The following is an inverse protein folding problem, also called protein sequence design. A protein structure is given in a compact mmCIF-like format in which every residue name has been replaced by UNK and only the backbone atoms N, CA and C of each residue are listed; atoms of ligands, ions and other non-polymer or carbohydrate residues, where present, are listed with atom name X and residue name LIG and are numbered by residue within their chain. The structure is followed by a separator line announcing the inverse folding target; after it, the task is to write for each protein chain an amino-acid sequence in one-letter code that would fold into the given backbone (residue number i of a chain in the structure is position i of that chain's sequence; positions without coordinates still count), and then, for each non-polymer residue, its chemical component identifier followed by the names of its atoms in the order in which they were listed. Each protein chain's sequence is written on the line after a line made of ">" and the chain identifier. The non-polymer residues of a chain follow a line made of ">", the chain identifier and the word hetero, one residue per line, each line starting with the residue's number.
data_IF_619924687366
#
_entry.id   IF_619924687366
#
_cell.length_a   1.000
_cell.length_b   1.000
_cell.length_c   1.000
_cell.angle_alpha   90.00
_cell.angle_beta   90.00
_cell.angle_gamma   90.00
#
_symmetry.space_group_name_H-M   'P 1'
#
loop_
_entity.id
_entity.type
_entity.pdbx_description
1 polymer ?
#
# COMPACT_ATOMS: atom_id res chain seq x y z
N UNK A 1 -18.72 -2.05 -9.27
CA UNK A 1 -17.80 -1.91 -8.29
C UNK A 1 -19.25 -1.17 -7.84
N UNK A 2 -18.91 -0.92 -5.99
CA UNK A 2 -20.33 0.33 -5.54
C UNK A 2 -18.92 1.26 -4.91
N UNK A 3 -19.30 2.48 -4.68
CA UNK A 3 -18.15 3.45 -3.91
C UNK A 3 -18.35 3.37 -2.47
N UNK A 4 -17.19 3.11 -1.88
CA UNK A 4 -17.09 2.75 -0.15
C UNK A 4 -17.41 4.16 0.50
N UNK A 5 -18.56 4.20 0.88
CA UNK A 5 -18.68 5.77 1.69
C UNK A 5 -19.26 5.13 2.98
N UNK A 6 -18.92 5.54 4.60
CA UNK A 6 -17.33 5.83 4.04
C UNK A 6 -16.04 5.51 3.87
N UNK A 7 -15.17 5.67 3.31
CA UNK A 7 -14.21 4.95 2.85
C UNK A 7 -13.36 4.05 3.09
N UNK A 8 -13.31 4.79 4.86
CA UNK A 8 -12.71 4.10 6.09
C UNK A 8 -13.34 4.42 7.51
N UNK A 9 -13.34 4.02 8.48
CA UNK A 9 -13.55 4.47 9.97
C UNK A 9 -12.34 4.04 10.63
N UNK A 10 -12.07 5.07 11.43
CA UNK A 10 -10.27 5.53 11.66
C UNK A 10 -10.43 5.28 13.78
N UNK A 11 -10.39 4.53 13.93
CA UNK A 11 -10.37 4.22 15.74
C UNK A 11 -9.09 5.23 16.06
N UNK A 12 -8.82 5.93 16.99
CA UNK A 12 -7.47 6.39 17.46
C UNK A 12 -7.38 6.03 18.91
N UNK A 13 -8.21 5.07 19.69
CA UNK A 13 -8.00 4.49 20.53
C UNK A 13 -8.05 5.47 22.05
N UNK A 14 -7.94 6.61 21.48
CA UNK A 14 -8.27 7.94 22.58
C UNK A 14 -9.43 8.08 23.17
N UNK A 15 -10.42 7.48 23.20
CA UNK A 15 -11.78 7.25 23.83
C UNK A 15 -13.00 8.64 22.62
N UNK A 16 -12.34 9.32 22.06
CA UNK A 16 -12.88 10.26 21.18
C UNK A 16 -14.22 9.24 20.35
N UNK A 17 -14.94 9.80 19.56
CA UNK A 17 -15.76 9.37 18.54
C UNK A 17 -14.73 8.73 16.96
N UNK A 18 -15.06 7.91 16.55
CA UNK A 18 -13.99 7.11 15.71
C UNK A 18 -14.35 8.39 14.15
N UNK A 19 -13.12 8.68 13.42
CA UNK A 19 -13.15 9.48 12.25
C UNK A 19 -13.76 8.57 11.46
N UNK A 20 -14.74 9.30 10.19
CA UNK A 20 -15.18 8.95 9.44
C UNK A 20 -14.77 9.46 8.19
N UNK A 21 -13.71 8.76 7.47
CA UNK A 21 -13.11 9.67 5.84
C UNK A 21 -14.34 9.29 4.83
N UNK A 22 -15.50 10.42 4.71
CA UNK A 22 -16.28 10.22 3.93
C UNK A 22 -15.79 10.59 2.56
N UNK A 23 -16.58 9.96 1.36
CA UNK A 23 -16.16 10.22 0.15
C UNK A 23 -16.60 11.77 -0.52
N UNK A 24 -17.99 12.23 0.00
CA UNK A 24 -18.69 13.12 -0.11
C UNK A 24 -17.51 14.76 0.74
N UNK A 25 -16.92 15.36 -0.04
CA UNK A 25 -16.25 16.16 0.29
C UNK A 25 -16.50 17.52 1.59
N UNK A 26 -17.96 17.68 1.62
CA UNK A 26 -18.64 18.32 2.45
C UNK A 26 -18.58 18.01 3.75
N UNK A 27 -19.10 16.28 3.55
CA UNK A 27 -19.10 15.44 5.10
C UNK A 27 -17.67 15.83 5.79
N UNK A 28 -16.68 15.15 4.75
CA UNK A 28 -15.14 15.12 5.36
C UNK A 28 -14.99 16.69 5.48
N UNK A 29 -15.23 17.68 5.35
CA UNK A 29 -14.99 18.73 5.56
C UNK A 29 -15.17 19.22 7.39
N UNK A 30 -16.29 18.81 7.02
CA UNK A 30 -17.28 18.69 8.50
C UNK A 30 -16.93 17.54 9.18
N UNK A 31 -16.15 16.69 9.41
CA UNK A 31 -15.85 15.84 10.01
C UNK A 31 -14.60 16.26 10.62
N UNK A 32 -13.40 17.10 9.36
CA UNK A 32 -12.30 16.94 10.19
C UNK A 32 -12.11 18.32 10.99
N UNK A 33 -13.21 19.20 10.53
CA UNK A 33 -13.55 20.54 11.73
C UNK A 33 -13.69 19.82 12.99
N UNK A 34 -14.44 19.35 13.36
CA UNK A 34 -15.43 18.46 14.50
C UNK A 34 -13.99 17.39 15.51
N UNK A 35 -13.60 16.72 14.33
CA UNK A 35 -12.47 15.63 14.79
C UNK A 35 -10.98 16.62 15.18
N UNK A 36 -10.86 17.68 14.32
CA UNK A 36 -9.12 18.31 14.31
C UNK A 36 -9.05 20.04 14.15
N UNK A 37 -10.26 20.65 15.39
CA UNK A 37 -9.66 22.19 15.34
C UNK A 37 -8.96 22.52 15.06
N UNK A 38 -9.23 23.67 14.14
CA UNK A 38 -8.19 24.71 14.13
C UNK A 38 -7.10 23.97 12.66
N UNK A 39 -7.11 23.22 12.83
CA UNK A 39 -6.00 22.13 11.34
C UNK A 39 -6.44 22.80 9.66
N UNK A 40 -8.13 23.76 9.61
CA UNK A 40 -7.99 24.07 8.50
C UNK A 40 -7.46 24.27 7.27
N UNK A 41 -6.26 25.53 7.72
CA UNK A 41 -5.25 25.71 6.72
C UNK A 41 -4.28 24.62 6.07
N UNK A 42 -3.89 23.39 7.32
CA UNK A 42 -3.46 22.69 6.48
C UNK A 42 -4.28 21.40 5.24
N UNK A 43 -5.49 21.50 5.30
CA UNK A 43 -6.64 20.55 4.42
C UNK A 43 -6.41 21.37 3.57
N UNK A 44 -6.62 22.97 3.40
CA UNK A 44 -6.71 24.04 2.65
C UNK A 44 -5.46 23.70 1.45
N UNK A 45 -4.07 23.88 1.98
CA UNK A 45 -3.06 23.48 1.52
C UNK A 45 -2.99 22.08 0.72
N UNK A 46 -3.30 21.09 1.63
CA UNK A 46 -3.06 19.60 1.33
C UNK A 46 -3.98 19.98 -0.56
N UNK A 47 -5.38 20.75 -0.41
CA UNK A 47 -6.04 20.52 -1.29
C UNK A 47 -5.69 20.60 -2.66
N UNK A 48 -5.09 22.15 -2.58
CA UNK A 48 -4.58 22.97 -3.01
C UNK A 48 -3.21 22.56 -4.22
N UNK A 49 -2.30 21.53 -3.55
CA UNK A 49 -1.17 21.12 -3.65
C UNK A 49 -1.71 19.63 -4.19
N UNK A 50 -2.84 19.37 -3.97
CA UNK A 50 -3.23 17.52 -4.38
C UNK A 50 -3.93 18.03 -6.38
N UNK A 51 -4.45 19.52 -5.93
CA UNK A 51 -5.44 19.69 -7.56
C UNK A 51 -3.93 19.46 -8.51
N UNK A 52 -3.00 20.85 -7.91
CA UNK A 52 -1.44 21.33 -8.24
C UNK A 52 -0.95 19.69 -9.35
N UNK A 53 -0.74 18.90 -8.32
CA UNK A 53 -0.42 17.07 -8.30
C UNK A 53 -1.07 16.45 -9.35
N UNK A 54 -2.45 16.15 -9.20
CA UNK A 54 -3.54 15.92 -10.54
C UNK A 54 -3.58 16.59 -11.65
N UNK A 55 -3.49 17.74 -11.89
CA UNK A 55 -3.18 18.69 -13.22
C UNK A 55 -1.99 18.24 -14.04
N UNK A 56 -0.65 17.74 -13.09
CA UNK A 56 0.48 17.05 -13.36
C UNK A 56 0.45 15.71 -13.96
N UNK A 57 0.10 14.52 -13.07
CA UNK A 57 -0.12 13.53 -13.38
C UNK A 57 -1.19 13.13 -14.61
N UNK A 58 -1.81 14.07 -14.77
CA UNK A 58 -3.34 13.71 -16.32
C UNK A 58 -2.24 14.07 -17.60
N UNK A 59 -1.07 14.84 -17.61
CA UNK A 59 -0.44 14.93 -18.29
C UNK A 59 0.74 13.84 -18.71
N UNK A 60 0.83 12.96 -17.99
CA UNK A 60 1.69 11.97 -18.46
C UNK A 60 3.04 12.13 -17.80
N UNK A 61 3.80 12.46 -17.02
CA UNK A 61 4.69 12.50 -16.96
C UNK A 61 6.18 11.60 -16.96
N UNK A 62 7.46 11.50 -17.46
CA UNK A 62 7.95 10.38 -17.58
C UNK A 62 8.93 10.98 -16.15
N UNK A 63 9.31 9.99 -15.02
CA UNK A 63 9.74 10.72 -13.86
C UNK A 63 10.21 9.26 -13.46
N UNK A 64 11.32 9.59 -13.08
CA UNK A 64 12.61 10.17 -13.69
C UNK A 64 13.26 10.11 -15.05
N UNK A 65 13.84 11.72 -15.44
CA UNK A 65 13.88 11.39 -17.23
C UNK A 65 15.49 10.81 -16.99
N UNK A 66 15.44 9.95 -18.15
CA UNK A 66 16.52 9.32 -18.75
C UNK A 66 17.18 9.79 -19.92
N UNK A 67 16.92 10.42 -20.72
CA UNK A 67 16.96 11.03 -21.67
C UNK A 67 15.95 12.14 -22.10
N UNK A 68 16.59 13.19 -23.50
CA UNK A 68 16.30 13.90 -23.69
C UNK A 68 14.34 14.38 -23.80
N UNK A 69 14.50 13.26 -24.43
CA UNK A 69 12.90 12.89 -24.73
C UNK A 69 12.11 12.63 -23.33
N UNK A 70 12.30 12.21 -22.62
CA UNK A 70 11.78 12.08 -21.41
C UNK A 70 12.20 13.22 -20.51
N UNK A 71 13.05 14.35 -20.54
CA UNK A 71 13.58 15.22 -20.31
C UNK A 71 12.49 16.66 -21.03
N UNK A 72 11.77 16.22 -22.21
CA UNK A 72 10.62 16.67 -23.20
C UNK A 72 9.39 17.13 -22.33
N UNK A 73 9.28 15.29 -22.50
CA UNK A 73 7.48 14.90 -21.51
C UNK A 73 7.67 15.52 -20.91
N UNK A 74 8.62 15.55 -19.29
CA UNK A 74 8.43 16.15 -18.18
C UNK A 74 8.01 18.08 -18.22
N UNK A 75 9.40 18.50 -19.72
CA UNK A 75 8.99 19.79 -19.33
C UNK A 75 7.30 20.31 -20.06
N UNK A 76 6.83 19.32 -20.51
CA UNK A 76 5.77 19.82 -21.39
C UNK A 76 4.16 19.57 -19.95
N UNK A 77 4.84 18.65 -18.78
CA UNK A 77 3.75 18.56 -18.60
C UNK A 77 3.64 19.64 -16.96
N UNK A 78 4.72 20.33 -16.71
CA UNK A 78 4.82 21.32 -15.80
C UNK A 78 3.98 22.45 -16.26
N UNK A 79 3.32 23.11 -15.32
CA UNK A 79 2.70 24.03 -15.42
C UNK A 79 2.58 25.15 -14.46
N UNK A 80 1.95 26.06 -14.05
CA UNK A 80 2.17 27.20 -13.03
C UNK A 80 2.63 26.60 -11.93
N UNK A 81 1.28 26.12 -11.61
CA UNK A 81 0.62 25.44 -10.45
C UNK A 81 2.10 24.26 -9.77
N UNK A 82 2.54 24.07 -10.23
CA UNK A 82 3.92 23.06 -10.56
C UNK A 82 5.01 23.55 -9.99
N UNK A 83 5.26 24.46 -10.50
CA UNK A 83 6.63 25.44 -10.01
C UNK A 83 6.02 25.83 -8.91
N UNK A 84 5.36 26.11 -8.33
CA UNK A 84 4.82 26.44 -6.96
C UNK A 84 4.69 25.53 -5.84
N UNK A 85 4.29 23.66 -6.45
CA UNK A 85 4.55 22.80 -5.76
C UNK A 85 5.74 22.41 -5.92
N UNK A 86 6.64 22.87 -6.71
CA UNK A 86 7.89 22.23 -6.90
C UNK A 86 9.04 22.65 -5.93
N UNK A 87 8.61 23.76 -4.72
CA UNK A 87 9.47 24.38 -4.06
C UNK A 87 9.19 23.35 -2.76
N UNK A 88 8.33 22.55 -2.62
CA UNK A 88 7.62 21.56 -1.58
C UNK A 88 8.39 20.18 -2.36
N UNK A 89 9.02 19.92 -2.97
CA UNK A 89 9.86 18.89 -3.64
C UNK A 89 10.20 17.83 -2.85
N UNK A 90 10.96 18.43 -1.98
CA UNK A 90 12.07 18.23 -0.72
C UNK A 90 11.45 17.83 0.67
N UNK A 91 9.91 19.16 1.01
CA UNK A 91 9.13 18.97 1.63
C UNK A 91 8.50 17.66 2.43
N UNK A 92 8.12 17.20 3.58
CA UNK A 92 6.71 16.47 4.18
C UNK A 92 6.20 16.95 4.81
N UNK A 93 5.40 15.94 4.96
CA UNK A 93 3.96 15.69 5.03
C UNK A 93 3.72 17.16 7.12
N UNK A 94 5.22 16.51 8.11
CA UNK A 94 5.25 17.66 8.93
C UNK A 94 5.85 18.49 8.55
N UNK A 95 6.14 19.11 7.18
CA UNK A 95 6.68 20.08 6.82
C UNK A 95 5.46 21.19 6.98
N UNK A 96 4.59 20.79 6.10
CA UNK A 96 3.25 21.30 5.62
C UNK A 96 2.70 21.56 6.95
N UNK A 97 2.30 20.60 7.96
CA UNK A 97 1.48 20.85 9.56
C UNK A 97 2.28 22.11 10.01
N UNK A 98 4.18 22.29 10.12
CA UNK A 98 4.49 23.41 10.58
C UNK A 98 4.14 24.93 9.81
N UNK A 99 4.30 24.14 8.31
CA UNK A 99 3.90 25.68 7.54
C UNK A 99 2.51 26.43 7.53
N UNK A 100 1.46 25.64 8.41
CA UNK A 100 0.32 26.29 8.74
C UNK A 100 -0.28 26.32 9.94
N UNK A 101 0.95 26.05 11.22
CA UNK A 101 0.76 26.38 12.68
C UNK A 101 0.34 25.08 12.86
N UNK A 102 0.39 24.12 12.35
CA UNK A 102 -0.36 22.70 13.28
C UNK A 102 0.54 21.37 13.48
N UNK A 103 1.63 21.81 14.03
CA UNK A 103 2.50 20.90 14.58
C UNK A 103 3.12 20.91 16.36
N UNK A 104 2.09 21.63 16.87
CA UNK A 104 2.33 21.49 18.04
C UNK A 104 1.28 20.94 18.94
N UNK A 105 1.64 20.84 20.18
CA UNK A 105 0.59 19.87 21.53
C UNK A 105 -0.71 19.51 21.05
N UNK A 106 -1.21 20.58 20.62
CA UNK A 106 -2.56 20.97 20.41
C UNK A 106 -3.33 19.94 18.89
N UNK A 107 -2.54 19.51 18.15
CA UNK A 107 -2.35 19.06 17.09
C UNK A 107 -1.80 18.02 17.07
N UNK A 108 -1.56 17.15 17.65
CA UNK A 108 -0.84 15.80 18.38
C UNK A 108 -1.86 14.83 17.85
N UNK A 109 -2.97 15.09 18.20
CA UNK A 109 -4.33 13.93 17.75
C UNK A 109 -4.48 13.69 16.05
N UNK A 110 -4.43 15.16 15.17
CA UNK A 110 -4.16 14.93 13.78
C UNK A 110 -2.69 14.53 13.43
N UNK A 111 -1.37 14.49 13.96
CA UNK A 111 -0.45 14.03 13.70
C UNK A 111 -0.88 12.75 14.07
N UNK A 112 -1.06 12.20 14.82
CA UNK A 112 -1.25 10.49 15.05
C UNK A 112 -2.37 9.93 13.83
N UNK A 113 -3.55 10.54 13.72
CA UNK A 113 -4.38 10.00 12.27
C UNK A 113 -3.85 10.20 11.20
N UNK A 114 -2.56 11.39 11.06
CA UNK A 114 -2.08 11.32 9.58
C UNK A 114 -1.09 10.08 9.24
N UNK A 115 -0.18 9.88 10.71
CA UNK A 115 0.61 9.20 10.72
C UNK A 115 0.18 7.91 10.31
N UNK A 116 -0.99 7.30 10.65
CA UNK A 116 -1.70 6.13 10.42
C UNK A 116 -2.17 6.49 8.69
N UNK A 117 -2.92 7.15 8.18
CA UNK A 117 -3.07 7.17 7.08
C UNK A 117 -1.64 6.84 6.13
N UNK A 118 -1.13 7.94 6.46
CA UNK A 118 0.07 7.99 5.38
C UNK A 118 1.05 6.46 5.58
N UNK A 119 0.93 6.01 7.10
CA UNK A 119 1.73 4.68 6.75
C UNK A 119 0.99 3.62 5.75
N UNK A 120 -0.26 3.56 5.78
CA UNK A 120 -1.29 2.44 4.88
C UNK A 120 -0.39 2.40 3.18
N UNK A 121 -0.36 3.92 3.24
CA UNK A 121 -0.83 4.19 1.67
C UNK A 121 1.29 4.58 1.62
N UNK A 122 1.96 5.31 2.03
CA UNK A 122 3.09 5.98 2.03
C UNK A 122 4.45 4.70 2.29
N UNK A 123 4.01 4.01 3.37
CA UNK A 123 4.55 2.93 4.16
C UNK A 123 5.69 4.03 4.76
N UNK A 124 5.55 4.94 5.35
CA UNK A 124 6.10 6.15 6.24
C UNK A 124 5.13 6.61 6.87
N UNK A 125 5.59 7.40 8.26
CA UNK A 125 5.01 8.17 8.97
C UNK A 125 4.89 10.02 8.23
N UNK A 126 4.46 10.55 8.68
CA UNK A 126 4.15 12.31 8.25
C UNK A 126 5.50 12.97 8.16
N UNK A 127 6.69 12.83 8.72
CA UNK A 127 7.94 13.63 9.10
C UNK A 127 8.69 13.04 7.80
N UNK A 128 8.31 11.67 7.66
CA UNK A 128 9.46 10.81 6.49
C UNK A 128 8.38 10.92 4.97
N UNK A 129 7.28 11.09 4.54
CA UNK A 129 6.29 11.31 3.60
C UNK A 129 6.53 12.44 3.12
N UNK A 130 7.06 12.20 1.71
CA UNK A 130 6.74 13.09 0.64
C UNK A 130 5.77 13.92 0.77
N UNK A 131 5.65 15.64 1.04
CA UNK A 131 4.99 16.49 1.07
C UNK A 131 3.53 16.15 -0.48
N UNK A 132 4.29 16.17 -1.48
CA UNK A 132 3.66 15.74 -2.63
C UNK A 132 2.78 14.51 -2.83
N UNK A 133 3.20 13.79 -2.09
CA UNK A 133 2.54 12.48 -2.21
C UNK A 133 1.55 12.41 -1.24
N UNK A 134 2.22 12.77 -0.42
CA UNK A 134 0.79 12.41 1.01
C UNK A 134 -0.49 13.40 0.76
N UNK A 135 -0.52 14.36 0.52
CA UNK A 135 -1.45 15.55 0.16
C UNK A 135 -2.56 14.24 -0.77
N UNK A 136 -1.99 13.62 -2.11
CA UNK A 136 -2.65 12.87 -2.92
C UNK A 136 -3.35 11.73 -2.00
N UNK A 137 -2.68 11.10 -0.96
CA UNK A 137 -3.45 9.89 0.10
C UNK A 137 -4.03 10.33 0.98
N UNK A 138 -4.11 11.49 1.01
CA UNK A 138 -5.36 12.31 1.85
C UNK A 138 -6.62 12.63 1.56
N UNK A 139 -6.04 12.81 0.00
CA UNK A 139 -7.35 12.86 -0.72
C UNK A 139 -8.21 11.91 -1.51
N UNK A 140 -7.66 10.74 -1.70
CA UNK A 140 -7.67 9.80 -2.72
C UNK A 140 -9.42 9.26 -2.28
N UNK A 141 -9.74 9.41 -1.13
CA UNK A 141 -10.96 8.88 -0.41
C UNK A 141 -12.13 9.91 -1.09
N UNK A 142 -12.36 11.31 -1.61
CA UNK A 142 -13.16 11.90 -1.48
C UNK A 142 -13.23 12.25 -3.07
N UNK A 143 -14.64 12.66 -3.51
CA UNK A 143 -14.74 12.62 -4.84
C UNK A 143 -14.22 13.73 -5.48
N UNK A 144 -13.49 13.82 -7.23
CA UNK A 144 -14.52 12.80 -7.87
C UNK A 144 -13.94 11.42 -8.10
N UNK A 145 -12.61 10.92 -7.15
CA UNK A 145 -12.12 10.14 -7.08
C UNK A 145 -12.75 9.00 -6.13
N UNK A 146 -12.20 8.80 -4.85
CA UNK A 146 -12.96 7.53 -4.15
C UNK A 146 -12.27 6.14 -4.53
N UNK A 147 -12.46 5.19 -2.81
CA UNK A 147 -12.55 3.85 -2.59
C UNK A 147 -13.63 3.79 -3.87
N UNK A 148 -13.15 1.83 -4.13
CA UNK A 148 -14.61 1.14 -4.62
C UNK A 148 -14.29 -0.11 -4.28
N UNK A 149 -15.49 -0.59 -3.73
CA UNK A 149 -15.74 -1.84 -3.66
C UNK A 149 -16.18 -2.91 -4.40
N UNK A 150 -14.75 -3.64 -4.76
CA UNK A 150 -15.09 -5.02 -5.94
C UNK A 150 -16.27 -6.02 -5.52
N UNK A 151 -16.97 -6.15 -6.39
CA UNK A 151 -17.74 -7.46 -5.96
C UNK A 151 -17.01 -8.87 -6.42
N UNK A 152 -16.72 -10.12 -6.31
CA UNK A 152 -15.96 -10.94 -6.12
C UNK A 152 -14.79 -10.35 -5.88
N UNK A 153 -14.31 -9.72 -4.71
CA UNK A 153 -12.94 -9.54 -4.64
C UNK A 153 -11.62 -8.79 -5.77
N UNK A 154 -10.81 -9.20 -5.24
CA UNK A 154 -9.39 -8.54 -6.30
C UNK A 154 -9.15 -9.78 -7.64
N UNK A 155 -9.99 -10.53 -6.97
CA UNK A 155 -10.04 -12.19 -7.58
C UNK A 155 -10.74 -11.87 -9.22
N UNK A 156 -12.04 -11.09 -8.95
CA UNK A 156 -12.64 -11.10 -10.18
C UNK A 156 -12.04 -10.10 -11.04
N UNK A 157 -11.01 -8.95 -10.38
CA UNK A 157 -10.23 -7.88 -11.37
C UNK A 157 -9.53 -9.10 -11.97
N UNK A 158 -8.44 -9.70 -11.52
CA UNK A 158 -7.12 -11.17 -11.55
C UNK A 158 -8.03 -11.60 -12.97
N UNK A 159 -9.26 -12.46 -12.85
CA UNK A 159 -9.98 -12.88 -14.00
C UNK A 159 -10.21 -12.34 -15.16
N UNK A 160 -10.81 -11.14 -15.45
CA UNK A 160 -10.93 -9.87 -16.35
C UNK A 160 -9.89 -9.67 -16.87
N UNK A 161 -8.40 -9.43 -15.90
CA UNK A 161 -7.12 -8.84 -16.75
C UNK A 161 -7.06 -10.41 -17.94
N UNK A 162 -6.94 -11.79 -17.27
CA UNK A 162 -6.00 -12.54 -17.61
C UNK A 162 -7.28 -12.95 -18.82
N UNK A 163 -8.50 -12.86 -18.86
CA UNK A 163 -9.19 -12.75 -20.33
C UNK A 163 -9.20 -12.04 -21.05
N UNK A 164 -8.52 -10.93 -20.90
CA UNK A 164 -8.06 -9.67 -21.79
C UNK A 164 -6.94 -9.35 -22.42
N UNK A 165 -5.59 -10.35 -21.58
CA UNK A 165 -4.63 -10.42 -22.10
C UNK A 165 -4.85 -12.14 -22.72
N UNK A 166 -5.79 -13.16 -22.75
CA UNK A 166 -5.85 -14.10 -23.69
C UNK A 166 -6.30 -13.97 -25.26
N UNK A 167 -7.12 -12.63 -24.80
CA UNK A 167 -8.49 -12.22 -26.03
C UNK A 167 -7.57 -11.69 -27.15
N UNK A 168 -5.97 -10.77 -26.39
CA UNK A 168 -5.58 -10.19 -27.19
C UNK A 168 -3.97 -11.49 -27.50
N UNK A 169 -3.84 -12.71 -27.44
CA UNK A 169 -3.29 -13.37 -28.09
C UNK A 169 -2.27 -13.66 -27.09
N UNK A 170 -1.86 -13.18 -25.70
CA UNK A 170 -1.22 -13.16 -24.91
C UNK A 170 -0.75 -14.56 -23.84
N UNK A 171 0.10 -14.97 -23.97
CA UNK A 171 0.24 -16.22 -22.78
C UNK A 171 0.41 -15.81 -21.44
N UNK A 172 -0.45 -16.94 -20.54
CA UNK A 172 0.15 -17.07 -18.65
C UNK A 172 1.00 -18.20 -18.90
N UNK A 173 1.75 -18.34 -18.32
CA UNK A 173 3.06 -18.97 -17.69
C UNK A 173 2.70 -19.42 -16.29
N UNK A 174 1.48 -20.00 -16.20
CA UNK A 174 1.85 -20.26 -13.89
C UNK A 174 2.52 -21.38 -13.70
N UNK A 175 3.06 -21.20 -12.75
CA UNK A 175 3.87 -22.27 -11.78
C UNK A 175 5.18 -22.31 -12.52
N UNK A 176 5.49 -21.34 -12.98
CA UNK A 176 6.63 -20.75 -13.66
C UNK A 176 7.70 -19.69 -12.64
N UNK A 177 9.11 -20.31 -12.18
CA UNK A 177 9.53 -18.99 -11.40
C UNK A 177 10.80 -19.00 -12.55
N UNK A 178 11.03 -17.56 -12.31
CA UNK A 178 12.15 -16.86 -13.08
C UNK A 178 13.52 -16.59 -12.18
N UNK A 179 14.16 -17.22 -12.64
CA UNK A 179 15.67 -17.43 -11.24
C UNK A 179 16.81 -15.93 -12.52
N UNK A 180 16.91 -16.09 -13.47
CA UNK A 180 17.69 -15.20 -13.90
C UNK A 180 17.14 -14.73 -15.28
N UNK A 181 17.08 -13.36 -15.36
CA UNK A 181 17.41 -12.81 -16.05
C UNK A 181 18.94 -12.08 -16.78
N UNK A 182 18.95 -12.13 -18.06
CA UNK A 182 20.34 -11.90 -18.62
C UNK A 182 20.10 -10.94 -20.07
N UNK A 183 20.30 -9.82 -20.42
CA UNK A 183 20.83 -9.16 -20.81
C UNK A 183 21.70 -9.52 -21.93
N UNK A 184 21.27 -9.36 -23.76
CA UNK A 184 22.23 -9.16 -24.37
C UNK A 184 21.86 -8.14 -25.34
N UNK A 185 23.15 -8.54 -26.76
CA UNK A 185 22.76 -8.13 -28.05
C UNK A 185 21.72 -7.93 -28.63
N UNK A 186 21.12 -9.29 -28.74
CA UNK A 186 20.07 -9.23 -29.43
C UNK A 186 18.74 -9.54 -28.47
N UNK A 187 18.50 -8.90 -27.55
CA UNK A 187 17.65 -8.57 -26.18
C UNK A 187 17.75 -9.49 -25.06
N UNK A 188 17.17 -9.92 -25.19
CA UNK A 188 17.29 -10.86 -23.18
C UNK A 188 16.76 -12.09 -23.28
N UNK A 189 17.22 -12.78 -22.34
CA UNK A 189 17.27 -14.14 -22.06
C UNK A 189 16.39 -14.19 -20.89
N UNK A 190 15.65 -15.15 -20.55
CA UNK A 190 14.99 -15.28 -19.33
C UNK A 190 14.61 -16.54 -18.70
N UNK A 191 15.44 -17.09 -17.96
CA UNK A 191 15.30 -18.61 -17.36
C UNK A 191 14.93 -18.64 -15.84
N UNK A 192 14.85 -19.78 -15.59
CA UNK A 192 14.26 -20.04 -14.07
C UNK A 192 13.70 -22.24 -14.02
N UNK A 193 12.61 -22.35 -13.43
CA UNK A 193 12.17 -23.76 -13.32
C UNK A 193 10.44 -23.12 -13.46
N UNK A 194 9.97 -24.39 -14.26
CA UNK A 194 8.86 -24.59 -14.67
C UNK A 194 7.83 -25.77 -13.83
N UNK A 195 6.63 -26.54 -13.81
CA UNK A 195 6.25 -27.10 -13.34
C UNK A 195 7.23 -28.69 -13.06
N UNK A 196 7.09 -29.73 -12.37
CA UNK A 196 7.56 -30.62 -11.51
C UNK A 196 9.12 -30.11 -11.80
N UNK A 197 9.89 -29.05 -11.34
CA UNK A 197 11.13 -28.87 -11.60
C UNK A 197 11.72 -28.28 -12.53
N UNK A 198 11.07 -28.64 -14.22
CA UNK A 198 11.70 -28.78 -15.02
C UNK A 198 12.16 -27.23 -15.74
N UNK A 199 13.39 -27.05 -15.99
CA UNK A 199 14.19 -25.81 -16.30
C UNK A 199 13.53 -24.94 -17.73
N UNK A 200 13.33 -23.94 -17.86
CA UNK A 200 13.07 -23.39 -19.27
C UNK A 200 13.47 -22.37 -19.09
N UNK A 201 13.98 -21.59 -20.67
CA UNK A 201 14.65 -20.53 -21.24
C UNK A 201 13.52 -20.06 -22.44
N UNK A 202 14.04 -18.78 -22.17
CA UNK A 202 12.75 -17.66 -23.82
C UNK A 202 13.92 -16.68 -23.90
N UNK A 203 14.00 -16.48 -24.99
CA UNK A 203 14.25 -15.37 -25.62
C UNK A 203 12.56 -14.40 -25.81
N UNK A 204 13.22 -12.65 -25.27
CA UNK A 204 12.69 -11.86 -25.28
C UNK A 204 13.11 -10.35 -25.90
N UNK A 205 12.54 -9.71 -26.64
CA UNK A 205 13.05 -8.85 -27.16
C UNK A 205 13.00 -7.68 -26.06
N UNK A 206 11.93 -7.35 -25.15
CA UNK A 206 11.74 -6.54 -24.42
C UNK A 206 11.11 -7.45 -23.17
N UNK A 207 11.73 -6.70 -21.95
CA UNK A 207 11.25 -7.26 -20.34
C UNK A 207 11.00 -6.31 -19.94
N UNK A 208 9.40 -6.85 -19.15
CA UNK A 208 9.08 -6.20 -17.82
C UNK A 208 8.55 -6.28 -16.91
N UNK A 209 9.85 -6.23 -16.25
CA UNK A 209 9.82 -6.81 -14.69
C UNK A 209 9.23 -6.07 -13.53
N UNK A 210 7.84 -6.71 -12.98
CA UNK A 210 6.92 -6.12 -12.27
C UNK A 210 7.31 -6.56 -10.57
N UNK A 211 8.15 -7.26 -10.79
CA UNK A 211 8.86 -7.70 -9.18
C UNK A 211 8.95 -6.88 -8.23
N UNK A 212 9.34 -6.60 -7.16
CA UNK A 212 9.97 -5.80 -6.14
C UNK A 212 11.49 -5.55 -6.75
N UNK A 213 11.99 -4.28 -7.05
CA UNK A 213 13.17 -4.05 -7.01
C UNK A 213 14.43 -4.61 -6.08
N UNK A 214 13.94 -5.17 -4.69
CA UNK A 214 14.87 -5.85 -4.12
C UNK A 214 15.22 -7.26 -4.93
N UNK A 215 14.76 -7.64 -5.52
CA UNK A 215 14.70 -8.86 -6.35
C UNK A 215 15.59 -9.07 -7.79
N UNK A 216 16.01 -7.19 -7.83
CA UNK A 216 16.72 -7.39 -9.13
C UNK A 216 18.34 -8.08 -9.12
N UNK A 217 18.47 -7.60 -8.10
CA UNK A 217 20.32 -8.06 -7.50
C UNK A 217 19.99 -9.61 -8.09
N UNK A 218 19.19 -10.46 -7.13
CA UNK A 218 19.27 -12.29 -7.83
C UNK A 218 19.16 -12.83 -9.35
N UNK A 219 18.28 -11.33 -9.82
CA UNK A 219 17.58 -11.69 -11.06
C UNK A 219 18.74 -11.64 -11.90
N UNK A 220 19.61 -10.26 -12.15
CA UNK A 220 20.52 -10.06 -12.76
C UNK A 220 22.17 -10.10 -12.57
N UNK A 221 22.60 -10.67 -11.03
CA UNK A 221 23.45 -11.02 -10.79
C UNK A 221 24.54 -10.35 -11.03
N UNK A 222 25.60 -10.27 -12.06
CA UNK A 222 26.66 -9.89 -12.28
C UNK A 222 26.30 -8.79 -13.30
N UNK A 223 25.45 -9.21 -14.11
CA UNK A 223 24.94 -7.42 -15.06
C UNK A 223 24.07 -6.98 -14.39
N UNK A 224 23.49 -6.77 -12.91
CA UNK A 224 23.34 -5.92 -12.06
C UNK A 224 23.86 -4.50 -12.20
N UNK A 225 23.63 -3.49 -12.75
CA UNK A 225 24.48 -2.13 -13.31
C UNK A 225 24.36 -1.42 -11.57
N UNK A 226 25.66 -1.21 -11.29
CA UNK A 226 25.91 -0.44 -10.10
C UNK A 226 25.50 0.35 -9.51
N UNK A 227 25.05 1.43 -10.84
CA UNK A 227 24.58 2.75 -9.94
C UNK A 227 22.94 2.03 -9.53
N UNK A 228 22.36 1.25 -10.27
CA UNK A 228 20.98 0.72 -9.61
C UNK A 228 21.14 -0.56 -8.67
N UNK A 229 22.00 -0.92 -8.40
CA UNK A 229 22.23 -1.59 -7.35
C UNK A 229 22.57 -0.86 -5.99
N UNK A 230 23.67 -0.11 -6.05
CA UNK A 230 23.43 1.14 -4.44
C UNK A 230 22.06 1.68 -4.07
N UNK A 231 21.16 1.87 -4.94
CA UNK A 231 20.16 2.94 -5.43
C UNK A 231 19.01 1.54 -4.64
N UNK A 232 18.89 0.61 -4.94
CA UNK A 232 18.11 -1.01 -4.32
C UNK A 232 18.50 -1.14 -3.35
N UNK A 233 19.85 -1.26 -2.35
CA UNK A 233 20.50 -1.20 -1.18
C UNK A 233 20.13 0.16 -0.34
N UNK A 234 19.96 1.15 -1.07
CA UNK A 234 19.79 2.51 -0.21
C UNK A 234 18.18 2.51 0.20
N UNK A 235 17.49 1.70 -0.40
CA UNK A 235 15.99 1.95 -0.04
C UNK A 235 15.67 1.15 1.26
N UNK A 236 16.91 0.64 1.42
CA UNK A 236 16.16 -0.25 3.10
C UNK A 236 15.35 -1.27 2.74
N UNK A 237 14.86 -2.02 3.95
CA UNK A 237 13.85 -3.07 4.29
C UNK A 237 12.55 -2.39 3.65
N UNK A 238 11.52 -3.52 2.70
CA UNK A 238 10.18 -2.77 2.83
C UNK A 238 9.66 -3.32 3.55
N UNK A 239 8.28 -2.95 4.39
CA UNK A 239 7.34 -3.47 5.45
C UNK A 239 7.07 -4.99 5.05
N UNK A 240 7.25 -5.97 5.98
CA UNK A 240 6.18 -7.03 5.63
C UNK A 240 4.97 -6.70 6.88
N UNK A 241 3.85 -7.54 6.54
CA UNK A 241 3.03 -8.36 7.22
C UNK A 241 2.16 -9.31 8.23
N UNK A 242 1.76 -9.47 8.86
CA UNK A 242 1.06 -9.83 9.69
C UNK A 242 -0.72 -9.67 9.29
N UNK A 243 -1.38 -10.58 9.14
CA UNK A 243 -2.89 -10.99 8.58
C UNK A 243 -3.42 -11.94 8.78
N UNK A 244 -4.23 -11.36 9.79
CA UNK A 244 -5.51 -12.45 10.06
C UNK A 244 -6.16 -12.59 9.24
N UNK A 245 -6.89 -13.64 9.03
CA UNK A 245 -7.89 -14.19 7.75
C UNK A 245 -8.90 -15.09 8.69
N UNK A 246 -9.67 -14.08 9.47
CA UNK A 246 -10.97 -14.49 10.21
C UNK A 246 -12.29 -14.49 9.53
N UNK A 247 -13.53 -15.50 9.72
CA UNK A 247 -14.47 -15.85 9.62
C UNK A 247 -15.96 -15.99 10.74
N UNK A 248 -16.76 -15.28 10.31
CA UNK A 248 -17.82 -15.11 11.75
C UNK A 248 -18.87 -15.23 11.07
N UNK A 249 -19.90 -15.26 11.88
CA UNK A 249 -21.51 -15.16 11.46
C UNK A 249 -21.43 -13.59 10.97
N UNK A 250 -22.54 -13.29 10.32
CA UNK A 250 -22.62 -11.85 10.19
C UNK A 250 -23.68 -11.39 10.92
N UNK A 251 -24.44 -11.53 12.07
CA UNK A 251 -25.16 -11.27 13.45
C UNK A 251 -24.24 -11.13 14.26
N UNK A 252 -23.10 -11.82 14.13
CA UNK A 252 -22.07 -11.47 15.58
C UNK A 252 -20.89 -9.82 14.94
N UNK A 253 -21.52 -9.51 14.12
CA UNK A 253 -20.59 -7.86 13.77
C UNK A 253 -21.90 -6.82 13.90
N UNK A 254 -21.41 -5.72 14.14
CA UNK A 254 -22.09 -4.84 14.42
C UNK A 254 -23.49 -4.39 12.87
N UNK A 255 -24.67 -4.09 13.18
CA UNK A 255 -25.33 -4.20 12.01
C UNK A 255 -24.86 -3.02 11.03
N UNK A 256 -24.32 -1.88 11.38
CA UNK A 256 -24.11 -1.04 10.65
C UNK A 256 -22.55 -1.26 10.42
N UNK A 257 -21.59 -2.62 10.65
CA UNK A 257 -20.49 -2.40 10.03
C UNK A 257 -19.84 -1.97 8.89
N UNK A 258 -18.63 -0.98 9.18
CA UNK A 258 -18.39 -0.53 7.33
C UNK A 258 -17.43 -1.42 7.21
N UNK A 259 -17.24 -1.55 5.99
CA UNK A 259 -16.08 -2.11 5.56
C UNK A 259 -14.93 -2.06 5.86
N UNK A 260 -14.21 -0.77 5.84
CA UNK A 260 -12.51 -0.80 6.10
C UNK A 260 -12.96 0.07 7.27
N UNK A 261 -11.99 -0.62 8.38
CA UNK A 261 -11.84 -0.16 9.57
C UNK A 261 -10.12 0.24 9.91
N UNK A 262 -9.86 0.92 10.90
CA UNK A 262 -8.89 1.07 11.29
C UNK A 262 -8.43 1.44 13.04
N UNK A 263 -7.95 0.46 13.31
CA UNK A 263 -7.57 1.02 14.88
C UNK A 263 -5.96 1.55 15.24
N UNK A 264 -5.77 2.34 16.03
CA UNK A 264 -4.71 2.63 16.23
C UNK A 264 -4.37 1.33 17.56
N UNK A 265 -3.52 0.78 17.38
CA UNK A 265 -3.59 -0.45 18.43
C UNK A 265 -1.87 -0.56 18.83
N UNK A 266 -1.85 -1.20 20.05
CA UNK A 266 -0.15 -0.67 20.71
C UNK A 266 0.68 -2.10 20.11
N UNK A 267 0.17 -3.61 20.24
CA UNK A 267 0.58 -4.79 20.23
C UNK A 267 -0.36 -5.72 19.07
N UNK A 268 -0.03 -6.09 18.33
CA UNK A 268 1.53 -6.25 17.31
C UNK A 268 1.41 -4.92 17.02
N UNK A 269 0.52 -3.87 17.15
CA UNK A 269 0.65 -2.74 16.13
C UNK A 269 -0.80 -2.33 15.44
N UNK A 270 -0.86 -0.81 14.46
CA UNK A 270 -1.91 -0.19 13.91
C UNK A 270 -2.85 -1.60 13.29
N UNK A 271 -3.94 -1.88 13.38
CA UNK A 271 -4.75 -2.69 12.68
C UNK A 271 -5.02 -2.27 11.76
N UNK A 272 -5.49 -2.45 10.86
CA UNK A 272 -5.95 -2.24 9.13
C UNK A 272 -7.26 -3.43 8.86
N UNK A 273 -8.16 -2.86 9.24
CA UNK A 273 -9.76 -4.09 9.18
C UNK A 273 -10.21 -4.23 7.93
N UNK A 274 -10.52 -5.04 6.99
CA UNK A 274 -11.56 -5.04 5.91
C UNK A 274 -12.90 -6.18 6.12
N UNK A 275 -13.86 -5.96 6.34
CA UNK A 275 -15.00 -6.75 6.37
C UNK A 275 -15.72 -6.86 4.72
N UNK A 276 -16.08 -8.08 4.74
CA UNK A 276 -16.94 -8.25 3.43
C UNK A 276 -18.40 -7.87 3.87
N UNK A 277 -18.85 -7.51 2.67
CA UNK A 277 -20.48 -7.32 2.38
C UNK A 277 -21.40 -8.77 2.19
N UNK A 278 -22.92 -8.27 2.05
CA UNK A 278 -23.64 -9.28 2.15
C UNK A 278 -23.38 -9.72 0.75
N UNK A 279 -23.45 -10.89 0.03
CA UNK A 279 -23.23 -10.84 -1.59
C UNK A 279 -22.55 -10.72 -2.08
N UNK A 280 -21.45 -9.69 -1.30
CA UNK A 280 -20.00 -9.56 -2.35
C UNK A 280 -19.29 -10.39 -2.59
N UNK A 281 -19.50 -12.11 -2.65
CA UNK A 281 -18.86 -13.02 -2.87
C UNK A 281 -17.53 -13.36 -1.94
N UNK A 282 -16.90 -12.27 -1.33
CA UNK A 282 -15.81 -13.11 -0.38
C UNK A 282 -16.36 -14.45 0.97
N UNK A 283 -18.20 -14.01 1.54
CA UNK A 283 -18.34 -15.49 2.11
C UNK A 283 -19.44 -15.94 1.38
N UNK A 284 -19.72 -17.09 2.30
CA UNK A 284 -21.13 -17.76 2.37
C UNK A 284 -22.43 -16.78 2.92
N UNK A 285 -23.87 -16.89 2.65
CA UNK A 285 -24.69 -16.43 3.01
C UNK A 285 -25.07 -16.66 4.10
N UNK A 286 -25.10 -14.85 5.17
CA UNK A 286 -25.04 -14.91 6.84
C UNK A 286 -23.71 -14.97 7.60
N UNK A 287 -22.53 -15.47 7.09
CA UNK A 287 -21.57 -14.96 7.24
C UNK A 287 -20.30 -13.77 6.77
N UNK A 288 -19.41 -13.50 7.40
CA UNK A 288 -18.63 -12.27 7.09
C UNK A 288 -17.12 -12.42 6.84
N UNK A 289 -16.38 -12.83 6.50
CA UNK A 289 -14.74 -12.28 6.47
C UNK A 289 -14.55 -11.08 7.14
N UNK A 290 -13.52 -11.26 7.77
CA UNK A 290 -13.07 -10.39 9.14
C UNK A 290 -11.63 -10.73 8.96
N UNK A 291 -10.78 -9.52 7.64
CA UNK A 291 -9.31 -9.85 7.36
C UNK A 291 -8.96 -8.41 8.63
N UNK A 292 -7.63 -8.66 9.44
CA UNK A 292 -6.85 -7.74 9.86
C UNK A 292 -5.25 -7.80 9.50
N UNK A 293 -4.92 -6.30 9.81
CA UNK A 293 -4.04 -6.82 9.36
C UNK A 293 -2.57 -5.72 10.20
N UNK A 294 -1.22 -5.61 9.63
CA UNK A 294 -0.70 -5.16 10.42
C UNK A 294 0.96 -5.18 10.64
N UNK A 295 1.10 -3.95 10.03
CA UNK A 295 2.85 -3.99 9.20
C UNK A 295 3.86 -4.71 9.94
N UNK A 296 4.79 -5.22 9.81
CA UNK A 296 5.93 -6.12 10.82
C UNK A 296 7.79 -5.53 10.16
N UNK A 297 8.23 -6.15 11.03
CA UNK A 297 9.72 -6.38 10.02
C UNK A 297 9.69 -7.32 9.75
N UNK A 298 10.00 -7.62 8.08
CA UNK A 298 9.66 -8.83 7.56
C UNK A 298 10.72 -10.10 7.81
N UNK A 299 12.24 -9.31 7.89
CA UNK A 299 13.57 -10.37 8.55
C UNK A 299 13.14 -10.82 9.75
N UNK A 300 13.39 -10.27 10.87
CA UNK A 300 12.66 -11.03 12.13
C UNK A 300 12.15 -12.26 12.01
N UNK A 301 11.45 -12.38 11.04
CA UNK A 301 10.16 -13.55 11.08
C UNK A 301 11.05 -14.60 10.77
N UNK A 302 11.94 -14.41 9.73
CA UNK A 302 13.02 -15.65 9.08
C UNK A 302 14.17 -15.94 10.10
N UNK A 303 14.67 -14.97 11.12
CA UNK A 303 15.34 -15.28 11.89
C UNK A 303 15.01 -15.89 13.01
N UNK A 304 14.15 -16.39 13.25
CA UNK A 304 13.46 -17.14 14.47
C UNK A 304 13.35 -18.72 14.20
N UNK A 305 13.97 -19.62 15.15
CA UNK A 305 13.71 -21.23 15.45
C UNK A 305 12.12 -21.03 15.57
N UNK A 306 12.19 -22.84 15.14
CA UNK A 306 10.60 -23.04 14.97
C UNK A 306 9.65 -22.76 15.95
N UNK A 307 10.12 -22.89 17.32
CA UNK A 307 9.50 -23.03 18.39
C UNK A 307 9.10 -21.74 18.93
N UNK A 308 10.31 -20.61 18.73
CA UNK A 308 9.83 -19.26 18.78
C UNK A 308 9.22 -18.46 17.76
N UNK A 309 9.25 -19.41 16.73
CA UNK A 309 8.42 -18.58 15.75
C UNK A 309 6.87 -18.68 16.12
N UNK A 310 6.58 -20.31 16.25
CA UNK A 310 5.42 -20.68 16.93
C UNK A 310 5.05 -19.71 17.61
N UNK A 311 5.92 -19.79 19.11
CA UNK A 311 4.83 -18.92 20.16
C UNK A 311 4.91 -17.10 19.49
N UNK A 312 5.61 -16.23 18.64
CA UNK A 312 5.82 -15.53 18.23
C UNK A 312 4.27 -14.73 17.42
N UNK A 313 4.15 -16.07 16.68
CA UNK A 313 2.76 -15.85 15.65
C UNK A 313 1.51 -15.95 16.39
N UNK A 314 1.17 -16.99 17.62
CA UNK A 314 0.40 -16.93 18.65
C UNK A 314 0.09 -15.71 19.00
N UNK A 315 0.98 -15.35 19.98
CA UNK A 315 1.03 -13.86 20.79
C UNK A 315 0.88 -12.76 19.65
N UNK A 316 0.99 -12.63 18.59
CA UNK A 316 0.79 -11.80 17.14
C UNK A 316 -0.77 -12.09 16.87
N UNK A 317 -0.93 -13.36 16.90
CA UNK A 317 -2.71 -13.59 16.67
C UNK A 317 -3.36 -12.77 17.56
N UNK A 318 -2.78 -13.60 19.00
CA UNK A 318 -3.60 -12.82 20.16
C UNK A 318 -3.95 -11.66 20.42
N UNK A 319 -3.08 -10.73 20.12
CA UNK A 319 -2.98 -9.47 19.87
C UNK A 319 -4.04 -8.55 18.80
N UNK A 320 -3.71 -8.78 17.57
CA UNK A 320 -4.72 -8.79 16.86
C UNK A 320 -6.41 -9.43 17.05
N UNK A 321 -6.36 -10.26 17.58
CA UNK A 321 -8.01 -10.67 18.04
C UNK A 321 -8.07 -9.54 19.26
N UNK A 322 -7.67 -9.40 20.29
CA UNK A 322 -7.75 -8.37 21.51
C UNK A 322 -8.11 -7.34 20.72
N UNK A 323 -7.36 -6.39 19.85
CA UNK A 323 -7.93 -5.50 18.78
C UNK A 323 -9.33 -5.45 18.22
N UNK A 324 -9.13 -6.33 17.47
CA UNK A 324 -10.95 -7.05 16.73
C UNK A 324 -11.95 -6.98 18.13
N UNK A 325 -11.60 -7.22 19.17
CA UNK A 325 -12.70 -7.74 20.26
C UNK A 325 -12.94 -6.21 20.79
N UNK A 326 -11.93 -5.50 20.90
CA UNK A 326 -11.80 -3.87 21.06
C UNK A 326 -12.74 -2.95 20.22
N UNK A 327 -12.63 -3.09 19.13
CA UNK A 327 -13.30 -2.94 17.84
C UNK A 327 -15.05 -2.80 17.74
N UNK A 328 -14.90 -4.28 17.52
CA UNK A 328 -16.19 -5.11 17.21
C UNK A 328 -16.89 -5.72 17.85
N UNK A 329 -15.93 -5.99 19.21
CA UNK A 329 -16.76 -6.71 20.08
C UNK A 329 -16.96 -8.40 19.95
N UNK A 330 -15.93 -8.82 19.24
CA UNK A 330 -15.80 -10.40 18.79
C UNK A 330 -15.22 -11.29 19.72
N UNK A 331 -15.67 -12.15 20.26
CA UNK A 331 -15.07 -12.94 21.06
C UNK A 331 -15.10 -14.37 20.42
N UNK A 332 -14.66 -14.88 21.23
CA UNK A 332 -13.65 -16.67 20.60
C UNK A 332 -15.12 -17.68 20.13
N UNK A 333 -16.11 -17.25 20.94
CA UNK A 333 -17.35 -18.28 20.57
C UNK A 333 -18.08 -17.73 19.38
N UNK A 334 -17.50 -16.86 18.57
CA UNK A 334 -18.05 -16.21 17.44
C UNK A 334 -17.31 -16.39 16.44
N UNK A 335 -15.84 -16.56 16.26
CA UNK A 335 -15.25 -17.16 15.09
C UNK A 335 -15.56 -18.86 14.43
N UNK A 336 -15.74 -19.04 13.47
CA UNK A 336 -16.12 -19.61 12.58
C UNK A 336 -14.61 -20.37 12.26
N UNK A 337 -13.67 -19.72 11.87
CA UNK A 337 -12.58 -19.91 11.35
C UNK A 337 -11.68 -18.50 11.33
N UNK A 338 -10.60 -18.71 11.78
CA UNK A 338 -9.21 -17.86 12.33
C UNK A 338 -7.89 -18.40 11.83
N UNK A 339 -7.02 -17.58 11.32
CA UNK A 339 -5.62 -18.34 11.24
C UNK A 339 -4.99 -17.11 10.64
N UNK A 340 -3.12 -17.07 11.49
CA UNK A 340 -2.36 -15.55 11.30
C UNK A 340 -1.44 -16.04 9.98
N UNK A 341 -1.35 -15.32 8.88
CA UNK A 341 -0.02 -15.37 7.60
C UNK A 341 1.06 -14.77 8.46
N UNK A 342 1.99 -14.52 8.46
CA UNK A 342 3.18 -14.14 8.50
C UNK A 342 3.93 -14.03 7.48
N UNK A 343 5.11 -13.07 7.35
CA UNK A 343 5.94 -12.83 6.28
C UNK A 343 6.51 -14.07 5.43
N UNK A 344 7.19 -15.06 6.44
CA UNK A 344 7.50 -16.56 5.95
C UNK A 344 6.08 -17.30 5.04
N UNK A 345 4.73 -17.00 5.41
CA UNK A 345 3.99 -17.32 4.37
C UNK A 345 3.95 -16.35 3.02
N UNK A 346 4.36 -15.17 3.37
CA UNK A 346 3.65 -14.08 1.99
C UNK A 346 5.26 -14.53 0.91
N UNK A 347 6.08 -15.10 1.49
CA UNK A 347 7.79 -15.47 0.88
C UNK A 347 7.10 -16.82 -0.21
N UNK A 348 6.89 -17.28 0.97
CA UNK A 348 6.25 -18.80 -0.27
C UNK A 348 4.98 -18.50 -1.72
N UNK A 349 4.09 -17.93 -1.10
CA UNK A 349 2.79 -17.27 -1.89
C UNK A 349 3.10 -16.74 -3.38
N UNK A 350 4.25 -15.58 -2.91
CA UNK A 350 4.26 -14.56 -4.03
C UNK A 350 5.75 -14.52 -4.63
N UNK A 351 6.76 -15.54 -3.68
CA UNK A 351 8.03 -15.63 -4.03
C UNK A 351 8.56 -13.91 -3.83
N UNK A 352 8.66 -13.36 -3.67
CA UNK A 352 8.92 -11.80 -2.86
C UNK A 352 10.28 -12.05 -2.32
N UNK A 353 11.16 -11.37 -2.16
CA UNK A 353 12.00 -11.37 -1.24
C UNK A 353 11.60 -11.53 0.48
N UNK A 354 11.91 -12.01 1.15
CA UNK A 354 11.51 -12.23 2.81
C UNK A 354 9.73 -11.98 3.17
N UNK A 355 8.94 -12.31 2.06
CA UNK A 355 7.52 -11.85 2.05
C UNK A 355 7.11 -10.54 2.07
N UNK A 356 7.64 -9.29 1.61
CA UNK A 356 7.92 -8.11 1.40
C UNK A 356 6.39 -7.78 1.38
N UNK A 357 5.46 -7.48 1.58
CA UNK A 357 4.10 -6.60 0.72
C UNK A 357 4.30 -5.04 1.05
N UNK A 358 5.08 -4.20 1.81
CA UNK A 358 4.93 -3.14 1.47
C UNK A 358 5.51 -2.42 0.33
N UNK A 359 5.36 -1.41 -0.59
CA UNK A 359 6.04 -1.05 -1.45
C UNK A 359 7.52 -0.18 -1.22
N UNK A 360 8.03 0.63 -1.91
CA UNK A 360 8.79 1.53 -1.57
C UNK A 360 8.51 2.58 -0.77
N UNK A 361 9.35 2.91 0.38
CA UNK A 361 8.72 4.11 0.85
C UNK A 361 8.62 5.31 0.17
N UNK A 362 7.51 6.15 0.56
CA UNK A 362 7.59 7.96 -0.19
C UNK A 362 7.80 8.74 0.07
N UNK A 363 9.49 8.90 0.47
CA UNK A 363 9.84 9.91 1.28
C UNK A 363 10.75 10.53 -0.01
N UNK A 364 11.16 11.86 0.72
CA UNK A 364 11.32 13.15 -0.13
C UNK A 364 12.67 12.76 -1.20
N UNK A 365 13.56 11.97 -0.78
CA UNK A 365 14.77 11.67 -1.33
C UNK A 365 14.77 10.47 -2.55
N UNK A 366 13.19 9.75 -2.26
CA UNK A 366 13.11 8.60 -3.52
C UNK A 366 11.58 8.95 -3.86
N UNK A 367 11.14 10.12 -3.69
CA UNK A 367 9.83 9.76 -4.62
C UNK A 367 10.17 11.09 -6.12
N UNK A 368 8.94 11.12 -6.67
CA UNK A 368 9.00 11.87 -7.64
C UNK A 368 10.53 11.26 -8.61
N UNK A 369 11.02 12.75 -8.95
CA UNK A 369 12.57 12.87 -9.99
C UNK A 369 13.27 12.17 -8.68
N UNK A 370 13.25 11.65 -7.57
CA UNK A 370 14.32 11.17 -6.69
C UNK A 370 13.95 9.63 -6.72
N UNK A 371 12.61 9.18 -7.19
CA UNK A 371 12.14 7.45 -7.88
C UNK A 371 13.31 6.58 -8.90
N UNK A 372 12.78 5.52 -8.16
CA UNK A 372 13.51 4.62 -9.37
C UNK A 372 12.82 5.25 -10.61
N UNK A 373 13.51 4.57 -11.81
CA UNK A 373 13.20 5.04 -12.81
C UNK A 373 12.47 3.53 -13.75
N UNK A 374 11.09 4.21 -14.41
CA UNK A 374 10.69 2.80 -14.86
C UNK A 374 11.67 1.83 -15.94
N UNK A 375 12.64 2.27 -16.49
CA UNK A 375 13.73 1.92 -17.44
C UNK A 375 14.54 1.45 -16.68
N UNK A 376 15.45 0.61 -16.37
CA UNK A 376 17.00 0.01 -16.41
C UNK A 376 17.92 0.88 -17.17
N UNK A 377 19.17 0.82 -17.16
CA UNK A 377 20.42 1.23 -17.97
C UNK A 377 20.52 0.20 -18.69
N UNK A 378 20.41 -0.79 -19.14
CA UNK A 378 20.58 -2.06 -19.21
C UNK A 378 19.29 -2.29 -21.22
#
# INVERSE_FOLDING_TARGET
>A
ATPLDPGCVVDLADGHQPVRIWRDPERWRQEREQQFPGSERFWQLCQRLHASNWAFAARRPVLPPRNGWDLNQLLGAIGPGNVLSGLLTAATVADLLRLCGCSGPRHQRLRRFLDLQLKLYSQEPADRTAALYGVTVLAMVQEPLGLWHLHGSMQALSNSLERALHQAGGELRLRHRVETLQASIDGWHVQGIGPKGQSFSIGATDVVCSLPPQSLPNLLGDQMPTGLQRRVEGLGDPSGALVLYGAVARDALPADCPSHLQLDWQQPGSLFISISQEGDGRAPAGQATVIASVFTSAKCWFELEPAAYTTAKAEAQQGIEAGLKQLLGLQDSHWLHRELATPRGFARWTGRPFGFVGGIGQAPDRFGPFGLASRSPL
#
